data_IF_619653270566
#
_entry.id   IF_619653270566
#
_cell.length_a   1.000
_cell.length_b   1.000
_cell.length_c   1.000
_cell.angle_alpha   90.00
_cell.angle_beta   90.00
_cell.angle_gamma   90.00
#
_symmetry.space_group_name_H-M   'P 1'
#
loop_
_entity.id
_entity.type
_entity.pdbx_description
1 polymer ?
#
# COMPACT_ATOMS: atom_id res chain seq x y z
N UNK A 1 2.77 1.83 -6.88
CA UNK A 1 2.82 1.37 -5.67
C UNK A 1 4.28 0.31 -4.81
N UNK A 2 3.79 0.25 -3.63
CA UNK A 2 5.63 0.19 -2.86
C UNK A 2 5.65 -1.35 -2.88
N UNK A 3 6.36 -1.84 -2.96
CA UNK A 3 7.06 -3.47 -2.69
C UNK A 3 8.40 -3.30 -2.25
N UNK A 4 8.44 -4.19 -0.75
CA UNK A 4 9.83 -3.75 -0.21
C UNK A 4 9.80 -5.60 0.28
N UNK A 5 10.87 -6.23 0.46
CA UNK A 5 10.98 -7.52 1.03
C UNK A 5 12.26 -7.28 1.73
N UNK A 6 12.45 -7.58 2.88
CA UNK A 6 13.88 -7.79 3.56
C UNK A 6 13.91 -9.24 4.55
N UNK A 7 14.54 -9.92 4.29
CA UNK A 7 14.53 -10.94 6.06
C UNK A 7 13.39 -11.72 5.97
N UNK A 8 12.45 -12.05 4.71
CA UNK A 8 11.07 -12.45 5.15
C UNK A 8 9.70 -12.25 5.54
N UNK A 9 10.52 -10.54 5.88
CA UNK A 9 9.03 -9.47 5.79
C UNK A 9 9.44 -8.83 4.45
N UNK A 10 7.26 -8.92 4.19
CA UNK A 10 7.28 -8.45 2.77
C UNK A 10 5.98 -7.40 3.57
N UNK A 11 6.63 -5.96 2.49
CA UNK A 11 5.53 -4.78 3.01
C UNK A 11 5.30 -4.32 1.61
N UNK A 12 3.84 -4.12 1.30
CA UNK A 12 2.84 -3.53 0.58
C UNK A 12 2.07 -2.17 0.89
N UNK A 13 2.39 -1.54 -0.24
CA UNK A 13 1.49 -0.78 0.09
C UNK A 13 -0.04 -1.34 -0.45
N UNK A 14 -1.28 -1.07 -0.22
CA UNK A 14 -2.56 -1.36 -0.73
C UNK A 14 -3.66 -0.26 -0.65
N UNK A 15 -4.34 0.28 -1.59
CA UNK A 15 -5.10 1.19 -1.83
C UNK A 15 -6.80 0.23 -1.35
N UNK A 16 -7.43 0.47 -0.08
CA UNK A 16 -8.84 -0.04 0.49
C UNK A 16 -9.88 0.67 -1.00
N UNK A 17 -10.15 -0.15 -1.71
CA UNK A 17 -11.35 0.03 -2.82
C UNK A 17 -12.52 -0.30 -2.27
N UNK A 18 -12.38 -1.24 -0.90
CA UNK A 18 -13.93 -2.45 -0.83
C UNK A 18 -15.19 -1.07 -0.37
N UNK A 19 -15.14 0.05 0.36
CA UNK A 19 -16.57 0.84 0.64
C UNK A 19 -16.42 2.20 0.19
N UNK A 20 -16.31 2.12 -1.09
CA UNK A 20 -16.05 3.55 -2.08
C UNK A 20 -15.63 3.19 -3.32
N UNK A 21 -16.51 4.23 -4.50
CA UNK A 21 -16.23 4.74 -5.61
C UNK A 21 -14.87 4.45 -5.76
N UNK A 22 -14.29 3.75 -7.08
CA UNK A 22 -13.24 4.21 -7.95
C UNK A 22 -12.53 5.27 -8.31
N UNK A 23 -13.13 6.75 -8.14
CA UNK A 23 -12.79 7.73 -8.42
C UNK A 23 -12.73 8.37 -6.93
N UNK A 24 -13.14 7.87 -6.17
CA UNK A 24 -13.13 8.51 -4.55
C UNK A 24 -11.44 8.26 -3.71
N UNK A 25 -11.53 9.15 -2.77
CA UNK A 25 -10.48 8.94 -1.98
C UNK A 25 -10.42 7.70 -1.36
N UNK A 26 -9.33 6.72 -1.42
CA UNK A 26 -9.88 5.46 -0.53
C UNK A 26 -8.65 5.38 0.30
N UNK A 27 -8.86 4.89 1.41
CA UNK A 27 -7.66 4.69 2.48
C UNK A 27 -6.03 4.11 2.03
N UNK A 28 -5.29 4.13 2.42
CA UNK A 28 -3.88 2.81 2.37
C UNK A 28 -3.53 2.51 3.33
N UNK A 29 -3.79 1.34 3.26
CA UNK A 29 -3.08 0.50 4.51
C UNK A 29 -1.48 0.15 3.87
N UNK A 30 -0.90 -0.52 4.49
CA UNK A 30 0.49 -0.81 4.53
C UNK A 30 0.32 -2.59 4.98
N UNK A 31 0.13 -3.14 4.51
CA UNK A 31 0.05 -4.64 4.22
C UNK A 31 1.60 -5.29 4.61
N UNK A 32 2.07 -5.73 5.89
CA UNK A 32 2.93 -6.30 6.15
C UNK A 32 2.77 -8.10 6.68
N UNK A 33 3.39 -8.91 5.61
CA UNK A 33 3.64 -10.02 5.78
C UNK A 33 4.50 -10.76 6.17
N UNK A 34 4.67 -11.14 7.52
CA UNK A 34 5.94 -12.54 7.77
C UNK A 34 5.36 -14.19 8.28
N UNK A 35 6.15 -14.87 8.02
CA UNK A 35 5.30 -16.17 8.55
C UNK A 35 4.31 -16.54 8.24
N UNK A 36 3.48 -16.39 6.49
CA UNK A 36 2.05 -16.43 6.06
C UNK A 36 1.21 -15.83 6.93
N UNK A 37 1.48 -14.55 8.02
CA UNK A 37 0.62 -13.97 8.59
C UNK A 37 0.83 -12.60 7.96
N UNK A 38 -0.55 -11.91 7.98
CA UNK A 38 -0.79 -10.71 7.01
C UNK A 38 -1.20 -10.04 8.05
N UNK A 39 -0.49 -8.62 8.32
CA UNK A 39 -1.20 -7.32 9.19
C UNK A 39 -1.40 -6.03 8.49
N UNK A 40 -2.06 -5.69 8.49
CA UNK A 40 -2.92 -3.99 7.86
C UNK A 40 -2.96 -3.19 8.81
N UNK A 41 -1.89 -2.03 8.20
CA UNK A 41 -2.06 -1.04 9.45
C UNK A 41 -2.05 0.32 8.30
N UNK A 42 -3.36 0.85 8.88
CA UNK A 42 -3.61 2.01 8.62
C UNK A 42 -2.84 3.62 8.70
N UNK A 43 -2.49 3.90 7.44
CA UNK A 43 -1.74 5.12 7.27
C UNK A 43 -1.70 6.68 7.69
N UNK A 44 -3.74 6.78 8.20
CA UNK A 44 -4.40 7.56 7.80
C UNK A 44 -4.55 8.34 6.80
N UNK A 45 -3.55 8.45 5.29
CA UNK A 45 -4.19 8.99 4.50
C UNK A 45 -4.64 8.30 3.18
N UNK A 46 -5.46 9.13 2.74
CA UNK A 46 -6.58 8.27 1.34
C UNK A 46 -6.15 9.36 0.12
N UNK A 47 -6.27 8.35 -1.18
CA UNK A 47 -5.54 8.45 -2.51
C UNK A 47 -6.57 8.34 -3.45
N UNK A 48 -6.91 9.24 -3.96
CA UNK A 48 -7.46 9.00 -5.40
C UNK A 48 -6.74 7.56 -6.48
N UNK A 49 -7.26 7.57 -7.24
CA UNK A 49 -6.93 6.11 -8.42
C UNK A 49 -5.56 7.14 -9.60
N UNK A 50 -5.59 8.40 -9.38
CA UNK A 50 -4.90 9.35 -10.20
C UNK A 50 -3.32 9.42 -9.27
N UNK A 51 -3.54 9.66 -8.10
CA UNK A 51 -2.36 10.27 -7.36
C UNK A 51 -1.84 8.58 -6.79
N UNK A 52 -2.35 7.47 -6.68
CA UNK A 52 -2.25 6.36 -6.47
C UNK A 52 -1.20 5.82 -7.09
N UNK A 53 -1.64 5.88 -9.07
CA UNK A 53 -1.47 5.70 -9.98
C UNK A 53 0.20 6.72 -10.21
N UNK A 54 0.09 7.91 -10.03
CA UNK A 54 1.39 8.66 -9.84
C UNK A 54 2.57 8.16 -8.79
N UNK A 55 1.98 7.61 -8.11
CA UNK A 55 2.65 7.33 -6.46
C UNK A 55 4.36 6.47 -7.03
N UNK A 56 5.47 7.37 -6.85
CA UNK A 56 6.86 7.10 -6.97
C UNK A 56 6.67 5.73 -6.53
N UNK A 57 7.09 4.53 -7.65
CA UNK A 57 7.77 3.41 -7.14
C UNK A 57 9.15 3.70 -6.20
N UNK A 58 9.69 4.18 -5.39
CA UNK A 58 10.54 4.14 -4.69
C UNK A 58 11.57 2.36 -5.00
N UNK A 59 12.25 2.07 -6.33
CA UNK A 59 13.41 1.18 -6.07
C UNK A 59 14.46 2.22 -5.19
N UNK A 60 14.62 2.36 -3.51
CA UNK A 60 15.49 2.53 -3.17
C UNK A 60 16.83 2.18 -3.97
N UNK A 61 17.47 3.53 -4.55
CA UNK A 61 18.94 2.80 -5.03
C UNK A 61 19.55 2.78 -4.01
N UNK A 62 20.39 1.32 -4.17
CA UNK A 62 21.35 0.62 -3.22
C UNK A 62 22.88 1.91 -3.18
#
# INVERSE_FOLDING_TARGET
>A
MLNYSLNGVTICTVRDVRKKDVDEPCPIRVRITYQRKQIYYSIGISLTNEDWENMPTSKSPK
#
